data_IF_046701071638
#
_entry.id   IF_046701071638
#
_cell.length_a   1.000
_cell.length_b   1.000
_cell.length_c   1.000
_cell.angle_alpha   90.00
_cell.angle_beta   90.00
_cell.angle_gamma   90.00
#
_symmetry.space_group_name_H-M   'P 1'
#
loop_
_entity.id
_entity.type
_entity.pdbx_description
1 polymer ?
#
# COMPACT_ATOMS: atom_id res chain seq x y z
N UNK A 1 10.31 22.89 -7.92
CA UNK A 1 11.32 22.04 -8.34
C UNK A 1 10.95 20.96 -9.10
N UNK A 2 12.01 20.73 -10.49
CA UNK A 2 11.49 19.61 -11.30
C UNK A 2 11.06 18.41 -10.78
N UNK A 3 10.14 17.69 -11.17
CA UNK A 3 9.93 16.16 -11.43
C UNK A 3 9.79 15.70 -12.17
N UNK A 4 10.14 14.38 -12.51
CA UNK A 4 9.50 13.60 -13.51
C UNK A 4 7.99 13.54 -14.12
N UNK A 5 8.14 14.12 -15.41
CA UNK A 5 6.78 13.80 -15.64
C UNK A 5 5.83 13.08 -15.96
N UNK A 6 5.96 11.52 -15.68
CA UNK A 6 5.39 10.34 -15.25
C UNK A 6 4.84 10.64 -13.96
N UNK A 7 5.71 11.08 -13.15
CA UNK A 7 5.02 11.55 -11.81
C UNK A 7 3.95 12.22 -11.46
N UNK A 8 4.19 13.69 -12.24
CA UNK A 8 3.37 14.99 -12.65
C UNK A 8 1.90 14.19 -12.88
N UNK A 9 2.07 13.80 -14.08
CA UNK A 9 1.18 13.64 -14.83
C UNK A 9 -0.20 12.24 -13.71
N UNK A 10 0.89 12.16 -13.18
CA UNK A 10 0.33 10.58 -11.97
C UNK A 10 -0.54 10.89 -10.87
N UNK A 11 0.25 12.38 -9.98
CA UNK A 11 -0.25 13.26 -9.08
C UNK A 11 -1.60 14.23 -9.63
N UNK A 12 -1.68 14.35 -10.78
CA UNK A 12 -2.55 15.25 -11.21
C UNK A 12 -3.68 14.28 -11.84
N UNK A 13 -3.68 12.80 -11.82
CA UNK A 13 -4.70 11.93 -12.16
C UNK A 13 -4.79 12.04 -13.05
N UNK A 14 -4.36 12.37 -14.15
CA UNK A 14 -3.87 12.07 -15.88
C UNK A 14 -4.30 10.78 -16.34
N UNK A 15 -2.87 10.21 -15.63
CA UNK A 15 -2.41 8.82 -15.94
C UNK A 15 -1.78 8.26 -15.15
N UNK A 16 -1.97 6.79 -14.89
CA UNK A 16 -0.55 6.25 -14.00
C UNK A 16 0.73 6.14 -14.35
N UNK A 17 1.52 5.92 -13.48
CA UNK A 17 2.86 6.30 -13.85
C UNK A 17 3.69 5.46 -15.21
N UNK A 18 3.46 4.32 -15.28
CA UNK A 18 3.41 3.22 -16.25
C UNK A 18 2.28 3.75 -17.73
N UNK A 19 0.97 3.99 -17.62
CA UNK A 19 0.74 4.66 -18.77
C UNK A 19 1.04 6.21 -19.17
N UNK A 20 1.94 7.23 -18.37
CA UNK A 20 2.49 8.08 -18.58
C UNK A 20 3.75 7.96 -19.05
N UNK A 21 4.63 6.68 -19.01
CA UNK A 21 5.42 6.65 -19.89
C UNK A 21 5.52 5.63 -21.30
N UNK A 22 4.01 5.30 -21.04
CA UNK A 22 3.47 4.73 -22.71
C UNK A 22 3.07 6.15 -23.13
N UNK A 23 2.40 6.92 -22.73
CA UNK A 23 2.24 8.17 -23.83
C UNK A 23 3.46 9.54 -23.59
N UNK A 24 4.65 9.00 -23.12
CA UNK A 24 5.69 9.73 -24.02
C UNK A 24 6.33 9.59 -24.75
N UNK A 25 6.19 7.86 -24.97
CA UNK A 25 6.93 6.92 -25.91
C UNK A 25 6.10 7.08 -27.16
N UNK A 26 4.68 7.44 -26.89
CA UNK A 26 3.72 7.88 -28.22
C UNK A 26 3.63 9.09 -28.36
N UNK A 27 4.36 9.93 -28.22
CA UNK A 27 5.24 11.29 -28.26
C UNK A 27 3.52 12.19 -27.98
N UNK A 28 3.27 12.32 -27.17
CA UNK A 28 1.56 12.65 -26.77
C UNK A 28 1.59 13.53 -25.61
N UNK A 29 3.33 14.01 -25.27
CA UNK A 29 3.13 14.91 -23.82
C UNK A 29 4.41 15.58 -24.40
N UNK A 30 3.73 17.27 -24.10
CA UNK A 30 5.23 18.26 -24.61
C UNK A 30 5.22 18.95 -23.46
N UNK A 31 6.72 19.64 -23.24
CA UNK A 31 7.17 20.26 -22.10
C UNK A 31 7.86 21.56 -23.05
N UNK A 32 6.78 22.80 -22.61
CA UNK A 32 7.34 23.95 -23.32
C UNK A 32 7.55 24.26 -24.88
N UNK A 33 6.54 23.04 -25.81
CA UNK A 33 6.23 22.86 -26.80
C UNK A 33 7.33 21.86 -27.74
N UNK A 34 8.20 21.49 -26.73
CA UNK A 34 9.03 20.49 -27.19
C UNK A 34 8.14 18.79 -27.09
N UNK A 35 8.44 17.72 -27.67
CA UNK A 35 7.97 16.17 -27.37
C UNK A 35 8.83 15.89 -26.34
N UNK A 36 8.09 15.23 -24.97
CA UNK A 36 8.88 14.87 -23.95
C UNK A 36 8.95 13.59 -24.24
N UNK A 37 10.61 13.54 -23.59
CA UNK A 37 11.45 11.82 -23.35
C UNK A 37 11.43 11.38 -22.27
N UNK A 38 11.54 9.92 -22.44
CA UNK A 38 11.70 8.99 -20.85
C UNK A 38 12.77 9.91 -19.94
N UNK A 39 12.54 9.90 -18.95
CA UNK A 39 13.67 10.17 -18.06
C UNK A 39 13.16 12.02 -17.68
N UNK A 40 12.65 12.46 -18.38
CA UNK A 40 12.16 14.28 -18.44
C UNK A 40 11.68 14.43 -17.18
N UNK A 41 12.29 15.58 -16.43
CA UNK A 41 11.59 16.14 -15.60
C UNK A 41 10.89 17.99 -15.88
N UNK A 42 9.99 18.28 -15.28
CA UNK A 42 8.81 19.26 -15.35
C UNK A 42 9.09 20.21 -14.01
N UNK A 43 8.92 21.33 -13.79
CA UNK A 43 8.71 22.22 -12.93
C UNK A 43 7.15 22.46 -13.16
N UNK A 44 6.38 21.75 -12.40
CA UNK A 44 4.49 21.96 -12.39
C UNK A 44 4.44 23.61 -12.35
N UNK A 45 5.13 24.44 -11.81
CA UNK A 45 4.94 25.94 -11.77
C UNK A 45 5.12 26.44 -12.90
N UNK A 46 5.88 26.51 -13.64
CA UNK A 46 7.18 27.19 -14.54
C UNK A 46 6.67 26.70 -15.95
N UNK A 47 6.62 25.44 -15.85
CA UNK A 47 6.41 24.98 -17.85
C UNK A 47 4.98 24.38 -17.73
N UNK A 48 5.59 24.87 -19.25
CA UNK A 48 3.71 24.49 -19.82
C UNK A 48 3.95 22.45 -20.49
N UNK A 49 3.07 22.36 -19.68
CA UNK A 49 2.69 20.72 -19.84
C UNK A 49 0.99 20.51 -20.99
N UNK A 50 1.81 19.79 -21.70
CA UNK A 50 0.90 19.71 -22.76
C UNK A 50 0.29 18.09 -22.74
N UNK A 51 -0.48 17.76 -22.91
CA UNK A 51 -1.18 16.32 -23.36
C UNK A 51 -2.06 15.88 -24.29
N UNK A 52 -1.99 15.05 -25.10
CA UNK A 52 -2.93 14.78 -26.21
C UNK A 52 -3.41 16.34 -26.84
N UNK A 53 -2.63 17.51 -26.81
CA UNK A 53 -2.77 18.87 -27.38
C UNK A 53 -3.36 19.65 -26.81
N UNK A 54 -3.80 19.21 -25.16
CA UNK A 54 -4.28 20.07 -24.52
C UNK A 54 -3.34 20.37 -23.21
N UNK A 55 -3.55 22.01 -22.74
CA UNK A 55 -2.65 22.86 -22.08
C UNK A 55 -2.86 22.00 -20.29
N UNK A 56 -2.07 21.13 -19.45
CA UNK A 56 -2.36 20.57 -18.32
C UNK A 56 -1.64 21.75 -17.21
N UNK A 57 -2.90 22.40 -16.22
CA UNK A 57 -2.40 23.16 -15.05
C UNK A 57 -2.05 22.51 -14.10
N UNK A 58 -1.30 23.36 -13.08
CA UNK A 58 -0.91 22.49 -11.56
C UNK A 58 -2.37 22.66 -10.66
N UNK A 59 -3.73 23.42 -11.15
CA UNK A 59 -4.46 23.86 -10.60
C UNK A 59 -5.67 22.70 -10.59
N UNK A 60 -5.23 21.32 -11.79
CA UNK A 60 -5.88 20.78 -11.90
C UNK A 60 -5.51 19.39 -10.82
N UNK A 61 -4.84 19.59 -10.11
CA UNK A 61 -4.27 18.45 -8.93
C UNK A 61 -5.16 18.15 -7.83
N UNK A 62 -5.82 17.20 -8.33
CA UNK A 62 -6.81 16.29 -7.07
C UNK A 62 -6.53 17.18 -5.79
N UNK A 63 -7.20 17.26 -4.71
CA UNK A 63 -6.93 16.95 -3.57
C UNK A 63 -6.44 15.82 -2.78
N UNK A 64 -5.62 15.47 -1.73
CA UNK A 64 -5.17 14.75 -0.79
C UNK A 64 -6.11 14.09 -0.45
N UNK A 65 -6.65 12.43 -0.87
CA UNK A 65 -7.80 11.47 -0.50
C UNK A 65 -7.12 10.28 0.14
N UNK A 66 -7.74 10.18 1.11
CA UNK A 66 -7.18 8.92 2.10
C UNK A 66 -7.76 8.22 2.43
N UNK A 67 -8.39 7.04 2.43
CA UNK A 67 -9.51 5.93 2.63
C UNK A 67 -9.06 4.49 3.22
N UNK A 68 -9.88 4.07 3.82
CA UNK A 68 -9.64 2.65 4.44
C UNK A 68 -10.33 2.16 3.58
N UNK A 69 -10.38 1.03 3.05
CA UNK A 69 -11.13 0.17 2.22
C UNK A 69 -11.31 -1.92 3.35
N UNK A 70 -12.05 -1.99 3.50
CA UNK A 70 -12.43 -3.25 3.81
C UNK A 70 -12.29 -4.42 2.50
N UNK A 71 -11.42 -4.47 1.92
CA UNK A 71 -11.39 -5.57 0.83
C UNK A 71 -11.90 -6.69 0.98
N UNK A 72 -12.54 -7.19 -0.01
CA UNK A 72 -13.33 -8.53 0.15
C UNK A 72 -11.87 -9.69 -1.02
N UNK A 73 -12.09 -11.00 -0.06
CA UNK A 73 -11.90 -11.80 -1.12
C UNK A 73 -12.02 -11.36 -2.76
N UNK A 74 -11.68 -12.10 -3.57
CA UNK A 74 -11.54 -12.07 -5.24
C UNK A 74 -12.06 -10.67 -5.99
N UNK A 75 -10.92 -9.94 -5.14
CA UNK A 75 -10.69 -8.53 -5.74
C UNK A 75 -9.36 -7.99 -5.70
N UNK A 76 -8.71 -7.60 -6.56
CA UNK A 76 -7.44 -7.38 -6.81
C UNK A 76 -6.23 -5.85 -6.43
N UNK A 77 -5.61 -5.84 -5.31
CA UNK A 77 -5.69 -4.50 -5.14
C UNK A 77 -4.46 -4.26 -6.40
N UNK A 78 -5.32 -3.55 -7.33
CA UNK A 78 -4.64 -2.95 -8.63
C UNK A 78 -5.41 -1.38 -8.82
N UNK A 79 -5.15 -1.03 -9.55
CA UNK A 79 -6.01 0.36 -10.24
C UNK A 79 -6.52 -0.11 -11.61
N UNK A 80 -5.72 -0.93 -12.25
CA UNK A 80 -6.79 -1.75 -13.47
C UNK A 80 -6.05 -3.16 -13.33
N UNK A 81 -6.95 -4.10 -14.15
CA UNK A 81 -6.62 -5.06 -14.60
C UNK A 81 -6.37 -5.76 -16.11
N UNK A 82 -5.35 -6.27 -16.53
CA UNK A 82 -5.57 -6.91 -18.00
C UNK A 82 -6.76 -8.30 -18.06
N UNK A 83 -6.48 -8.53 -17.09
CA UNK A 83 -7.72 -9.68 -16.96
C UNK A 83 -9.16 -9.38 -16.67
N UNK A 84 -9.00 -8.41 -16.78
CA UNK A 84 -10.34 -7.99 -16.44
C UNK A 84 -11.23 -8.08 -15.22
N UNK A 85 -10.18 -8.76 -14.19
CA UNK A 85 -11.16 -8.93 -12.45
C UNK A 85 -11.47 -7.81 -11.89
N UNK A 86 -12.24 -7.76 -11.06
CA UNK A 86 -12.93 -6.95 -10.51
C UNK A 86 -11.15 -6.46 -9.45
N UNK A 87 -11.22 -4.62 -9.47
CA UNK A 87 -9.90 -4.57 -8.45
C UNK A 87 -10.77 -3.51 -7.66
N UNK A 88 -9.96 -3.14 -6.50
CA UNK A 88 -10.05 -2.59 -5.33
C UNK A 88 -10.56 -0.86 -5.56
N UNK A 89 -10.05 -0.16 -6.90
CA UNK A 89 -11.04 1.00 -7.18
C UNK A 89 -12.29 0.82 -8.26
N UNK A 90 -12.73 -0.59 -8.68
CA UNK A 90 -14.12 -0.88 -9.00
C UNK A 90 -15.28 -0.82 -8.04
N UNK A 91 -14.46 -0.77 -6.54
CA UNK A 91 -15.74 -0.73 -5.40
C UNK A 91 -15.93 0.86 -4.90
N UNK A 92 -15.08 2.00 -5.32
CA UNK A 92 -15.40 2.95 -5.26
C UNK A 92 -16.33 3.60 -6.26
N UNK A 93 -16.96 4.77 -5.64
CA UNK A 93 -17.84 5.55 -6.68
C UNK A 93 -16.84 6.26 -8.02
N UNK A 94 -17.58 6.81 -8.94
CA UNK A 94 -17.00 7.04 -10.05
C UNK A 94 -16.05 8.25 -9.73
N UNK A 95 -16.66 9.28 -8.95
CA UNK A 95 -16.24 10.75 -8.27
C UNK A 95 -14.82 10.66 -7.59
N UNK A 96 -14.58 9.16 -7.12
CA UNK A 96 -13.40 8.85 -6.90
C UNK A 96 -12.50 7.83 -7.19
N UNK A 97 -12.92 7.02 -8.31
CA UNK A 97 -12.43 6.39 -8.78
C UNK A 97 -11.40 6.92 -10.34
N UNK A 98 -12.50 7.54 -10.70
CA UNK A 98 -11.97 8.62 -12.03
C UNK A 98 -11.17 9.97 -11.91
N UNK A 99 -10.36 10.25 -12.75
CA UNK A 99 -9.73 11.58 -12.37
C UNK A 99 -8.94 11.70 -11.00
N UNK A 100 -9.16 11.42 -9.92
CA UNK A 100 -8.51 11.49 -8.54
C UNK A 100 -6.75 11.23 -8.92
N UNK A 101 -6.35 10.09 -9.69
CA UNK A 101 -5.35 9.33 -9.48
C UNK A 101 -4.95 8.21 -8.29
N UNK A 102 -6.23 8.13 -7.32
CA UNK A 102 -5.89 6.98 -6.33
C UNK A 102 -5.79 5.87 -6.57
N UNK A 103 -5.44 4.93 -5.56
CA UNK A 103 -4.04 4.38 -5.77
C UNK A 103 -3.95 3.23 -4.50
N UNK A 104 -3.71 2.00 -4.04
CA UNK A 104 -3.98 1.00 -2.97
C UNK A 104 -2.45 1.27 -2.60
N UNK A 105 -2.02 1.75 -1.36
CA UNK A 105 -1.06 1.71 -0.59
C UNK A 105 -0.24 0.30 -0.26
N UNK A 106 0.46 -0.77 -1.01
CA UNK A 106 0.61 -1.45 -0.82
C UNK A 106 -0.48 -2.61 -1.44
N UNK A 107 -0.49 -4.07 -0.83
CA UNK A 107 -1.36 -5.14 -1.64
C UNK A 107 -2.04 -5.81 -0.42
N UNK A 108 -3.26 -6.55 -0.53
CA UNK A 108 -3.28 -8.08 -0.29
C UNK A 108 -3.45 -9.00 -1.76
N UNK A 109 -3.07 -10.23 -1.30
CA UNK A 109 -3.47 -10.31 -2.45
C UNK A 109 -4.89 -10.71 -2.74
N UNK A 110 -5.57 -11.97 -3.67
CA UNK A 110 -6.48 -11.57 -4.46
C UNK A 110 -7.45 -13.02 -3.12
N UNK A 111 -6.65 -13.99 -3.01
CA UNK A 111 -7.77 -14.40 -2.17
C UNK A 111 -7.36 -14.15 -0.03
N UNK A 112 -7.20 -12.77 0.11
CA UNK A 112 -6.96 -12.34 1.26
C UNK A 112 -8.08 -11.19 1.38
N UNK A 113 -8.48 -10.56 2.51
CA UNK A 113 -9.13 -9.67 2.44
C UNK A 113 -9.03 -8.42 3.89
N UNK A 114 -9.67 -7.94 4.33
CA UNK A 114 -9.38 -6.94 5.35
C UNK A 114 -8.49 -5.08 5.08
N UNK A 115 -8.27 -4.82 5.59
CA UNK A 115 -8.04 -3.14 5.74
C UNK A 115 -7.04 -2.85 4.62
N UNK A 116 -7.24 -2.15 3.79
CA UNK A 116 -6.52 -1.60 2.67
C UNK A 116 -6.29 0.13 2.34
N UNK A 117 -5.23 0.89 2.72
CA UNK A 117 -5.12 2.16 2.43
C UNK A 117 -5.46 2.25 1.30
N UNK A 118 -6.39 3.36 0.45
CA UNK A 118 -5.76 4.09 -1.28
C UNK A 118 -5.97 5.40 -0.31
N UNK A 119 -5.00 6.13 -2.19
CA UNK A 119 -4.50 7.37 -1.57
C UNK A 119 -4.14 7.94 -3.23
N UNK A 120 -4.21 9.09 -3.24
CA UNK A 120 -3.40 9.97 -4.65
C UNK A 120 -1.95 10.20 -4.36
N UNK A 121 -1.95 10.04 -2.61
CA UNK A 121 -0.89 10.83 -2.16
C UNK A 121 0.48 9.90 -2.28
N UNK A 122 1.33 9.98 -3.65
CA UNK A 122 2.51 8.93 -3.49
C UNK A 122 3.73 9.11 -2.39
N UNK A 123 3.79 10.73 -1.71
CA UNK A 123 4.64 10.38 -0.80
C UNK A 123 4.24 9.55 0.45
N UNK A 124 2.96 9.65 0.87
CA UNK A 124 1.96 9.00 1.91
C UNK A 124 2.51 7.02 1.30
N UNK A 125 2.11 7.54 0.61
CA UNK A 125 2.43 5.70 -0.10
C UNK A 125 3.77 5.07 -0.25
N UNK A 126 5.04 5.94 -0.54
CA UNK A 126 5.90 5.52 -0.38
C UNK A 126 6.63 5.34 1.44
N UNK A 127 5.82 6.08 2.20
CA UNK A 127 6.54 6.41 3.65
C UNK A 127 5.73 4.94 4.41
N UNK A 128 4.07 4.51 3.74
CA UNK A 128 3.81 3.39 4.17
C UNK A 128 4.41 2.35 3.90
N UNK A 129 4.73 2.00 2.85
CA UNK A 129 5.07 0.94 1.83
C UNK A 129 6.18 0.39 1.80
N UNK A 130 7.32 1.64 2.59
CA UNK A 130 8.46 1.03 2.78
C UNK A 130 9.06 0.20 3.59
N UNK A 131 10.19 -1.09 3.28
CA UNK A 131 10.57 -1.63 4.35
C UNK A 131 11.05 -1.25 5.14
N UNK A 132 11.84 0.03 5.28
CA UNK A 132 12.49 0.83 6.18
C UNK A 132 11.56 1.24 7.42
N UNK A 133 10.47 1.27 7.64
CA UNK A 133 9.30 2.43 8.20
C UNK A 133 8.93 0.49 9.24
N UNK A 134 8.76 -0.37 8.92
CA UNK A 134 8.29 -1.40 9.73
C UNK A 134 7.10 -1.12 10.14
N UNK A 135 6.16 -0.70 9.63
CA UNK A 135 4.55 -0.30 10.04
C UNK A 135 4.15 -1.14 10.09
N UNK A 136 3.47 -2.20 11.43
CA UNK A 136 2.98 -3.07 11.70
C UNK A 136 1.63 -3.42 10.85
N UNK A 137 1.95 -4.37 10.53
CA UNK A 137 0.15 -5.13 9.72
C UNK A 137 -0.60 -6.29 10.98
N UNK A 138 -1.76 -6.05 11.28
CA UNK A 138 -2.23 -7.17 11.83
C UNK A 138 -3.36 -8.34 11.46
N UNK A 139 -2.78 -9.39 11.26
CA UNK A 139 -3.60 -10.36 10.65
C UNK A 139 -4.54 -11.48 11.49
N UNK A 140 -5.77 -11.76 10.99
CA UNK A 140 -6.61 -12.93 11.51
C UNK A 140 -6.32 -13.88 10.32
N UNK A 141 -5.94 -15.15 11.32
CA UNK A 141 -5.28 -16.30 10.54
C UNK A 141 -5.98 -17.47 10.89
N UNK A 142 -6.93 -18.11 9.76
CA UNK A 142 -7.95 -19.41 10.12
C UNK A 142 -6.46 -20.54 9.41
N UNK A 143 -6.12 -21.61 10.13
CA UNK A 143 -5.45 -22.91 9.83
C UNK A 143 -6.06 -23.98 9.71
N UNK A 144 -5.95 -24.80 8.85
CA UNK A 144 -6.66 -26.12 8.82
C UNK A 144 -6.54 -26.83 9.94
N UNK A 145 -5.80 -26.45 10.89
CA UNK A 145 -5.95 -27.32 11.93
C UNK A 145 -4.56 -26.65 13.09
N UNK A 146 -4.75 -27.41 14.26
CA UNK A 146 -4.23 -25.91 15.38
C UNK A 146 -2.62 -26.36 15.80
N UNK A 147 -1.82 -25.49 15.51
CA UNK A 147 -0.27 -24.99 15.30
C UNK A 147 -0.02 -26.20 17.05
N UNK A 148 0.94 -26.37 16.67
CA UNK A 148 2.04 -26.83 18.19
C UNK A 148 3.02 -25.63 18.68
N UNK A 149 3.09 -25.56 19.93
CA UNK A 149 3.60 -24.66 20.74
C UNK A 149 4.91 -24.21 19.80
N UNK A 150 5.52 -25.79 19.30
CA UNK A 150 6.52 -25.50 19.06
C UNK A 150 6.56 -24.53 18.02
N UNK A 151 5.35 -24.69 16.85
CA UNK A 151 5.55 -24.04 15.81
C UNK A 151 5.09 -22.83 15.44
N UNK A 152 4.43 -22.64 16.75
CA UNK A 152 4.49 -21.00 17.13
C UNK A 152 5.56 -20.06 17.71
N UNK A 153 6.48 -20.90 18.56
CA UNK A 153 7.61 -20.45 18.80
C UNK A 153 8.54 -20.10 17.90
N UNK A 154 8.42 -21.44 16.92
CA UNK A 154 9.86 -21.44 15.24
C UNK A 154 9.31 -20.24 14.74
N UNK A 155 7.55 -19.66 14.40
CA UNK A 155 7.04 -18.86 13.45
C UNK A 155 7.30 -17.37 13.97
N UNK A 156 7.20 -16.91 15.65
CA UNK A 156 7.69 -15.87 15.94
C UNK A 156 9.50 -15.68 16.10
N UNK A 157 10.02 -16.74 15.90
CA UNK A 157 11.56 -16.64 15.50
C UNK A 157 11.94 -15.91 14.20
N UNK A 158 11.02 -16.05 13.42
CA UNK A 158 10.94 -16.33 11.70
C UNK A 158 11.86 -17.59 11.31
N UNK A 159 11.24 -17.64 9.87
CA UNK A 159 11.27 -18.92 9.20
C UNK A 159 12.49 -18.56 8.09
N UNK A 160 13.12 -19.55 7.73
CA UNK A 160 13.77 -19.39 5.94
C UNK A 160 12.73 -19.23 5.28
N UNK A 161 12.67 -18.35 3.91
CA UNK A 161 12.04 -18.54 2.79
C UNK A 161 12.75 -17.59 1.57
N UNK A 162 12.94 -18.32 0.81
CA UNK A 162 14.05 -17.88 -0.49
C UNK A 162 15.51 -17.80 0.12
N UNK A 163 16.07 -18.64 0.87
CA UNK A 163 17.03 -18.24 1.55
C UNK A 163 17.44 -17.29 2.16
N UNK A 164 16.42 -16.60 2.81
CA UNK A 164 16.45 -15.63 4.23
C UNK A 164 15.37 -15.46 5.16
N UNK A 165 16.11 -15.36 6.74
CA UNK A 165 15.01 -15.67 7.43
C UNK A 165 14.32 -14.61 7.29
N UNK A 166 12.39 -14.60 7.53
CA UNK A 166 11.71 -13.27 7.87
C UNK A 166 12.28 -12.79 9.25
N UNK A 167 11.80 -11.68 9.27
CA UNK A 167 11.71 -11.14 10.77
C UNK A 167 10.71 -11.69 11.97
N UNK A 168 11.46 -11.35 12.26
CA UNK A 168 10.35 -11.87 14.00
C UNK A 168 9.23 -11.19 14.29
N UNK A 169 8.10 -12.39 14.31
CA UNK A 169 6.56 -12.02 13.71
C UNK A 169 5.65 -12.54 15.67
N UNK A 170 4.92 -11.08 16.06
CA UNK A 170 4.30 -11.46 16.84
C UNK A 170 2.81 -12.77 16.70
N UNK A 171 2.98 -13.58 17.74
CA UNK A 171 2.01 -14.82 17.10
C UNK A 171 1.91 -15.72 17.83
N UNK A 172 -0.07 -15.14 18.37
CA UNK A 172 -1.21 -15.45 19.59
C UNK A 172 -1.85 -16.34 19.36
N UNK A 173 -2.40 -17.45 20.00
CA UNK A 173 -3.65 -18.64 19.62
C UNK A 173 -4.78 -17.56 20.25
N UNK A 174 -5.71 -17.52 19.13
CA UNK A 174 -6.98 -16.81 19.70
C UNK A 174 -7.94 -17.63 20.14
N UNK A 175 -8.36 -19.26 19.63
CA UNK A 175 -9.44 -19.99 19.94
C UNK A 175 -9.23 -21.21 18.57
N UNK A 176 -9.54 -22.24 18.93
CA UNK A 176 -10.72 -23.57 17.92
C UNK A 176 -11.74 -23.40 17.99
N UNK A 177 -12.35 -23.94 16.49
CA UNK A 177 -13.46 -24.44 16.58
C UNK A 177 -13.65 -25.27 15.54
N UNK A 178 -14.75 -26.60 15.62
CA UNK A 178 -13.94 -28.24 15.02
C UNK A 178 -12.59 -28.31 14.77
N UNK A 179 -12.37 -28.04 13.05
CA UNK A 179 -10.87 -28.58 12.25
C UNK A 179 -10.53 -27.09 12.34
N UNK A 180 -10.82 -25.50 12.44
CA UNK A 180 -10.47 -24.58 12.52
C UNK A 180 -9.72 -24.26 13.38
N UNK A 181 -8.45 -23.10 13.28
CA UNK A 181 -7.81 -22.34 14.32
C UNK A 181 -7.53 -21.59 14.09
N UNK A 182 -8.07 -20.11 14.72
CA UNK A 182 -7.45 -19.03 14.89
C UNK A 182 -6.10 -18.20 15.10
N UNK A 183 -5.38 -18.07 14.31
CA UNK A 183 -4.16 -17.30 15.16
C UNK A 183 -4.29 -15.55 14.77
N UNK A 184 -3.65 -14.91 15.60
CA UNK A 184 -3.42 -13.50 15.73
C UNK A 184 -1.69 -13.09 15.03
N UNK A 185 -1.98 -12.86 13.85
CA UNK A 185 -0.20 -12.60 13.85
C UNK A 185 0.35 -11.09 13.17
N UNK A 186 1.53 -10.48 13.99
CA UNK A 186 1.40 -9.13 13.53
C UNK A 186 3.12 -9.11 12.88
N UNK A 187 2.92 -8.72 11.86
CA UNK A 187 4.29 -8.45 11.32
C UNK A 187 4.48 -6.89 10.73
N UNK A 188 5.84 -6.73 10.80
CA UNK A 188 6.55 -5.68 10.38
C UNK A 188 7.21 -5.81 8.81
N UNK A 189 6.87 -6.56 8.09
CA UNK A 189 7.65 -6.76 6.95
C UNK A 189 6.43 -7.09 5.69
N UNK A 190 6.67 -7.33 4.81
CA UNK A 190 5.37 -7.76 3.98
C UNK A 190 6.18 -8.72 2.38
N UNK A 191 7.10 -9.62 2.88
CA UNK A 191 7.40 -10.35 1.81
C UNK A 191 6.00 -10.75 1.14
N UNK A 192 6.37 -11.53 -0.12
CA UNK A 192 5.23 -11.96 -1.16
C UNK A 192 4.44 -13.02 -0.51
N UNK A 193 3.35 -13.21 -0.24
CA UNK A 193 3.06 -14.54 0.35
C UNK A 193 3.13 -14.54 1.90
N UNK A 194 3.59 -14.01 2.63
CA UNK A 194 4.62 -14.19 3.61
C UNK A 194 3.77 -15.24 4.65
N UNK A 195 2.74 -14.73 5.06
CA UNK A 195 1.92 -15.77 6.21
C UNK A 195 1.76 -16.97 5.63
N UNK A 196 1.20 -17.40 4.42
CA UNK A 196 0.52 -18.68 3.67
C UNK A 196 2.06 -19.29 3.44
N UNK A 197 3.39 -18.81 3.00
CA UNK A 197 4.34 -19.72 3.10
C UNK A 197 4.94 -20.00 3.90
N UNK A 198 5.12 -19.30 5.30
CA UNK A 198 5.38 -19.72 6.82
C UNK A 198 4.12 -20.86 6.98
N UNK A 199 3.24 -20.53 6.88
CA UNK A 199 2.33 -21.61 7.36
C UNK A 199 2.55 -22.99 6.47
N UNK A 200 2.64 -22.76 5.28
CA UNK A 200 3.25 -24.13 4.34
C UNK A 200 4.84 -24.52 4.55
N UNK A 201 5.71 -24.15 5.39
CA UNK A 201 6.72 -24.55 5.90
C UNK A 201 6.76 -24.96 7.05
N UNK A 202 5.65 -24.74 8.13
CA UNK A 202 5.59 -25.30 9.13
C UNK A 202 4.49 -26.58 9.11
N UNK A 203 4.14 -26.68 7.42
CA UNK A 203 2.81 -27.95 7.60
C UNK A 203 1.28 -27.45 7.19
N UNK A 204 0.84 -25.92 7.56
CA UNK A 204 -0.06 -25.78 7.34
C UNK A 204 -0.56 -24.83 6.15
N UNK A 205 -1.74 -25.13 6.22
CA UNK A 205 -3.22 -24.10 5.21
C UNK A 205 -3.73 -23.48 5.75
N UNK A 206 -3.39 -22.38 4.95
CA UNK A 206 -4.56 -20.76 5.64
C UNK A 206 -5.24 -20.58 4.66
N UNK A 207 -6.73 -20.98 5.07
CA UNK A 207 -7.82 -21.28 5.22
C UNK A 207 -8.50 -19.87 4.77
N UNK A 208 -8.22 -18.74 5.81
CA UNK A 208 -8.89 -17.49 5.27
C UNK A 208 -7.43 -16.61 6.45
N UNK A 209 -7.69 -15.52 5.46
CA UNK A 209 -6.49 -14.58 6.25
C UNK A 209 -6.81 -12.93 6.35
N UNK A 210 -7.68 -12.90 6.92
CA UNK A 210 -8.06 -11.20 6.79
C UNK A 210 -6.97 -9.95 7.96
N UNK A 211 -6.64 -9.28 7.54
CA UNK A 211 -5.93 -7.76 8.05
C UNK A 211 -6.93 -6.97 8.51
N UNK A 212 -6.78 -7.15 10.16
CA UNK A 212 -7.44 -6.65 10.58
C UNK A 212 -7.31 -4.92 10.87
N UNK A 213 -5.57 -4.31 11.63
CA UNK A 213 -5.06 -3.43 10.91
C UNK A 213 -4.00 -3.23 10.81
N UNK A 214 -3.52 -1.80 10.13
CA UNK A 214 -2.54 -1.26 9.52
C UNK A 214 -2.00 0.39 10.92
N UNK A 215 -0.73 -0.33 11.61
CA UNK A 215 -0.45 0.13 12.77
C UNK A 215 -1.67 0.52 13.72
N UNK A 216 -2.32 1.63 14.09
CA UNK A 216 -3.51 1.84 14.63
C UNK A 216 -4.69 1.82 14.08
N UNK A 217 -4.72 2.00 13.07
CA UNK A 217 -5.44 2.15 11.86
C UNK A 217 -6.84 0.65 11.92
N UNK A 218 -7.89 0.60 12.15
CA UNK A 218 -8.58 -0.63 12.54
C UNK A 218 -9.87 -0.61 11.21
N UNK A 219 -10.36 -2.09 11.30
CA UNK A 219 -11.60 -1.70 10.44
C UNK A 219 -12.81 -1.15 11.16
N UNK A 220 -12.85 -0.67 12.26
CA UNK A 220 -13.83 0.37 13.29
C UNK A 220 -13.31 1.33 13.27
N UNK A 221 -14.47 1.70 13.27
CA UNK A 221 -14.42 3.85 13.31
C UNK A 221 -14.35 4.09 14.56
N UNK A 222 -14.67 5.44 14.78
CA UNK A 222 -14.36 6.02 16.14
C UNK A 222 -15.58 5.79 17.29
N UNK A 223 -16.62 5.10 16.79
CA UNK A 223 -18.09 4.88 17.43
C UNK A 223 -17.47 3.16 17.77
N UNK A 224 -16.95 1.99 17.22
CA UNK A 224 -16.88 1.14 17.24
C UNK A 224 -17.63 0.20 16.21
N UNK A 225 -18.35 1.46 15.23
CA UNK A 225 -18.69 0.10 14.03
C UNK A 225 -17.79 -0.34 13.05
N UNK A 226 -18.14 -1.44 12.67
CA UNK A 226 -16.84 -2.35 12.26
C UNK A 226 -17.66 -1.89 10.45
N UNK A 227 -16.52 -1.50 9.72
CA UNK A 227 -16.70 -1.38 8.50
C UNK A 227 -16.84 -2.70 7.78
N UNK A 228 -18.67 -2.83 6.83
CA UNK A 228 -18.20 -4.21 6.43
C UNK A 228 -17.34 -4.21 5.01
N UNK A 229 -17.31 -5.37 4.80
CA UNK A 229 -16.69 -6.15 3.34
C UNK A 229 -17.22 -5.34 2.05
N UNK A 230 -15.89 -4.97 1.48
CA UNK A 230 -16.42 -3.63 0.33
C UNK A 230 -17.05 -2.93 0.22
N UNK A 231 -16.62 -2.26 1.36
CA UNK A 231 -17.20 -0.77 1.89
C UNK A 231 -15.90 0.00 2.34
N UNK A 232 -16.09 1.16 2.56
CA UNK A 232 -14.68 2.29 2.66
C UNK A 232 -15.09 3.68 3.61
N UNK A 233 -14.28 3.75 4.01
CA UNK A 233 -14.34 5.28 4.70
C UNK A 233 -13.30 6.31 4.55
N UNK A 234 -13.34 7.28 4.43
CA UNK A 234 -12.40 8.55 5.19
C UNK A 234 -11.57 8.01 6.13
N UNK A 235 -10.10 8.38 6.14
CA UNK A 235 -9.57 8.32 7.42
C UNK A 235 -9.64 9.53 7.62
N UNK A 236 -9.78 9.33 9.62
CA UNK A 236 -9.70 10.58 9.95
C UNK A 236 -8.01 11.39 10.36
N UNK A 237 -8.56 12.36 10.58
CA UNK A 237 -7.06 13.74 10.38
C UNK A 237 -6.05 12.70 11.76
N UNK A 238 -6.50 12.45 12.88
CA UNK A 238 -6.03 11.79 13.61
C UNK A 238 -5.41 10.47 13.30
N UNK A 239 -5.90 9.49 12.14
CA UNK A 239 -5.29 8.50 11.32
C UNK A 239 -4.12 9.14 10.83
N UNK A 240 -4.44 9.89 9.94
CA UNK A 240 -3.49 10.66 8.64
C UNK A 240 -2.10 11.00 9.26
N UNK A 241 -2.06 11.68 10.42
CA UNK A 241 -1.93 12.44 11.40
C UNK A 241 -0.54 10.94 11.88
N UNK A 242 -0.95 10.47 12.39
CA UNK A 242 0.09 9.18 12.85
C UNK A 242 0.32 7.90 11.81
N UNK A 243 0.06 8.02 10.77
CA UNK A 243 0.48 7.52 9.77
C UNK A 243 1.87 8.34 9.04
N UNK A 244 1.45 9.62 8.99
CA UNK A 244 2.74 10.65 8.69
C UNK A 244 3.64 10.82 9.35
N UNK A 245 3.60 10.31 10.88
CA UNK A 245 4.77 10.49 12.05
C UNK A 245 5.46 9.01 12.36
N UNK A 246 4.13 8.31 12.01
CA UNK A 246 5.19 6.97 11.42
C UNK A 246 6.38 6.13 11.23
N UNK A 247 6.45 7.35 9.92
CA UNK A 247 7.52 7.58 8.87
C UNK A 247 8.58 8.53 9.00
N UNK A 248 7.76 9.80 9.14
CA UNK A 248 8.11 11.27 9.22
C UNK A 248 9.54 11.14 10.81
N UNK A 249 9.52 10.87 11.23
CA UNK A 249 9.42 10.56 12.64
C UNK A 249 11.66 9.78 12.39
N UNK A 250 10.72 8.92 11.96
CA UNK A 250 12.61 7.78 11.61
C UNK A 250 12.81 8.34 10.23
N UNK A 251 12.96 9.30 9.33
CA UNK A 251 13.14 10.16 8.76
C UNK A 251 13.82 11.13 9.21
N UNK A 252 13.65 11.78 9.53
CA UNK A 252 14.31 12.89 10.54
C UNK A 252 16.21 12.23 11.25
N UNK A 253 15.67 11.33 11.65
CA UNK A 253 16.34 11.04 12.58
C UNK A 253 17.76 9.99 11.69
N UNK A 254 17.03 10.01 10.05
CA UNK A 254 18.46 9.18 9.22
C UNK A 254 18.83 10.49 8.64
N UNK A 255 18.23 11.35 8.12
CA UNK A 255 18.63 12.80 8.02
C UNK A 255 19.82 13.16 9.28
N UNK A 256 19.57 13.24 10.61
CA UNK A 256 20.33 13.78 11.11
C UNK A 256 21.94 12.99 11.19
N UNK A 257 21.28 11.47 11.34
CA UNK A 257 22.44 10.58 11.12
C UNK A 257 23.51 10.69 9.72
N UNK A 258 22.57 10.70 8.49
CA UNK A 258 23.32 10.87 7.39
C UNK A 258 24.14 12.12 7.20
N UNK A 259 23.68 13.41 8.03
CA UNK A 259 24.75 14.59 8.12
C UNK A 259 25.55 14.48 9.04
N UNK A 260 25.89 13.31 10.33
CA UNK A 260 26.95 13.06 10.95
C UNK A 260 27.78 12.49 10.61
N UNK A 261 27.47 11.66 9.12
CA UNK A 261 28.51 10.45 8.64
C UNK A 261 29.44 11.10 7.76
N UNK A 262 28.62 12.28 6.78
CA UNK A 262 29.48 13.31 5.81
C UNK A 262 30.50 14.73 6.80
N UNK A 263 30.21 14.22 7.98
CA UNK A 263 31.50 15.15 8.38
C UNK A 263 32.55 14.69 9.00
N UNK A 264 33.04 13.38 8.25
CA UNK A 264 34.35 12.71 8.62
C UNK A 264 34.85 11.81 7.78
N UNK A 265 35.33 12.89 6.90
CA UNK A 265 36.11 12.28 5.97
C UNK A 265 37.13 13.42 5.05
#
# INVERSE_FOLDING_TARGET
MAERVQKVLSQWGIASRRKAEKMILEGRIQINGQTAKLGDRVDAIVDLLVVDGKAVKPTSRPQPIYLLINKPVGVISSCDDPQNRPTVIDLLPQNLARGTGIHPVGRLDFASSGALILTNDGEFTLGLTHPRYHLPKTYMVELDRSPTNQDLTRWRKGIILDGRKTLPAKVSFQGAYRTATTIKIVLTEGKNRQIRRVARELGYRVKQLHRIAIGSITLHDDKGVKLPQGKYRHLTQTEINFLYDSFNSKYSNFKAAARLGSAVL
#
